data_IF_279076744045
#
_entry.id   IF_279076744045
#
_cell.length_a   1.000
_cell.length_b   1.000
_cell.length_c   1.000
_cell.angle_alpha   90.00
_cell.angle_beta   90.00
_cell.angle_gamma   90.00
#
_symmetry.space_group_name_H-M   'P 1'
#
loop_
_entity.id
_entity.type
_entity.pdbx_description
1 polymer ?
#
# COMPACT_ATOMS: atom_id res chain seq x y z
N UNK A 1 0.24 -7.83 3.38
CA UNK A 1 1.05 -6.89 4.22
C UNK A 1 1.90 -8.25 5.04
N UNK A 2 3.20 -7.70 5.08
CA UNK A 2 4.24 -8.30 6.06
C UNK A 2 4.34 -7.76 7.39
N UNK A 3 4.21 -8.44 8.61
CA UNK A 3 4.26 -8.15 9.75
C UNK A 3 4.97 -6.93 10.38
N UNK A 4 5.20 -6.05 10.59
CA UNK A 4 5.89 -5.16 10.74
C UNK A 4 6.18 -4.83 12.29
N UNK A 5 7.24 -4.84 12.70
CA UNK A 5 7.74 -3.76 14.24
C UNK A 5 7.11 -2.54 14.60
N UNK A 6 6.06 -2.26 15.64
CA UNK A 6 5.28 -1.19 15.83
C UNK A 6 6.14 0.05 15.74
N UNK A 7 7.30 0.15 16.40
CA UNK A 7 8.11 0.98 17.06
C UNK A 7 8.77 1.12 15.29
N UNK A 8 9.83 0.10 14.95
CA UNK A 8 10.15 0.48 13.82
C UNK A 8 9.30 0.92 12.71
N UNK A 9 8.36 0.35 12.35
CA UNK A 9 7.32 1.09 11.55
C UNK A 9 7.39 2.39 11.57
N UNK A 10 7.18 3.08 12.50
CA UNK A 10 6.66 4.53 13.33
C UNK A 10 8.34 5.19 13.06
N UNK A 11 9.27 4.61 12.96
CA UNK A 11 10.53 5.59 12.87
C UNK A 11 10.58 5.50 11.29
N UNK A 12 10.55 4.68 10.65
CA UNK A 12 10.63 4.32 9.17
C UNK A 12 10.07 5.61 8.26
N UNK A 13 8.29 5.66 8.78
CA UNK A 13 7.57 6.49 8.28
C UNK A 13 8.26 8.12 8.49
N UNK A 14 8.97 8.53 9.56
CA UNK A 14 9.49 9.22 10.02
C UNK A 14 10.81 10.00 9.05
N UNK A 15 11.94 8.42 8.98
CA UNK A 15 13.10 8.63 8.15
C UNK A 15 12.63 8.80 6.66
N UNK A 16 11.74 8.13 5.78
CA UNK A 16 11.12 8.24 5.01
C UNK A 16 10.57 9.67 4.12
N UNK A 17 9.59 10.27 5.38
CA UNK A 17 9.29 11.66 5.20
C UNK A 17 10.79 12.40 4.75
N UNK A 18 11.81 12.50 6.03
CA UNK A 18 12.96 13.22 5.52
C UNK A 18 13.61 13.11 4.64
N UNK A 19 14.06 11.95 4.20
CA UNK A 19 14.58 11.57 3.27
C UNK A 19 14.06 11.97 1.55
N UNK A 20 12.29 11.65 1.71
CA UNK A 20 11.85 12.70 0.55
C UNK A 20 11.93 14.43 0.39
N UNK A 21 11.50 14.95 1.76
CA UNK A 21 12.18 16.39 2.12
C UNK A 21 13.40 16.39 1.52
N UNK A 22 14.93 15.46 1.80
CA UNK A 22 15.92 16.42 1.30
C UNK A 22 16.44 15.68 -0.16
N UNK A 23 15.60 15.05 -0.40
CA UNK A 23 15.71 14.90 -2.16
C UNK A 23 14.96 16.34 -3.04
N UNK A 24 14.42 17.21 -1.80
CA UNK A 24 14.01 18.75 -2.57
C UNK A 24 11.80 18.64 -2.86
N UNK A 25 11.98 17.79 -2.41
CA UNK A 25 10.09 17.91 -2.43
C UNK A 25 9.77 18.60 -1.53
N UNK A 26 9.02 19.72 -1.98
CA UNK A 26 8.72 20.97 -1.04
C UNK A 26 7.34 20.58 -0.80
N UNK A 27 7.17 20.48 0.20
CA UNK A 27 5.08 20.30 0.38
C UNK A 27 3.88 21.48 0.38
N UNK A 28 4.98 22.87 -0.08
CA UNK A 28 4.35 24.02 -0.91
C UNK A 28 3.80 23.75 -1.84
N UNK A 29 4.30 23.02 -2.76
CA UNK A 29 3.96 22.79 -4.18
C UNK A 29 3.78 21.48 -4.73
N UNK A 30 3.73 20.72 -3.28
CA UNK A 30 3.10 19.17 -3.28
C UNK A 30 2.45 18.51 -2.11
N UNK A 31 1.28 17.91 -2.68
CA UNK A 31 0.99 16.85 -1.35
C UNK A 31 1.46 15.84 -1.03
N UNK A 32 2.48 15.98 0.20
CA UNK A 32 3.08 14.58 0.69
C UNK A 32 2.23 14.27 2.11
N UNK A 33 1.85 13.14 2.23
CA UNK A 33 1.07 13.27 3.08
C UNK A 33 1.47 10.91 3.74
N UNK A 34 0.78 11.11 4.50
CA UNK A 34 0.46 9.32 4.96
C UNK A 34 -0.49 8.90 4.25
N UNK A 35 -0.54 7.84 4.30
CA UNK A 35 -1.61 6.88 3.28
C UNK A 35 -2.49 6.38 4.23
N UNK A 36 -2.57 6.38 5.84
CA UNK A 36 -2.89 5.81 6.96
C UNK A 36 -3.68 6.83 7.64
N UNK A 37 -3.64 8.38 7.41
CA UNK A 37 -4.17 9.64 7.78
C UNK A 37 -5.48 9.66 6.80
N UNK A 38 -5.76 8.87 6.07
CA UNK A 38 -6.69 9.38 4.57
C UNK A 38 -7.56 8.10 4.32
N UNK A 39 -8.64 8.02 5.25
CA UNK A 39 -9.45 6.70 5.32
C UNK A 39 -10.32 6.13 4.25
N UNK A 40 -10.45 7.14 3.31
CA UNK A 40 -10.80 6.95 2.14
C UNK A 40 -9.95 6.16 1.50
N UNK A 41 -9.21 5.92 1.13
CA UNK A 41 -8.00 4.81 0.53
C UNK A 41 -8.26 3.55 1.06
N UNK A 42 -8.77 3.32 2.18
CA UNK A 42 -9.44 1.58 2.38
C UNK A 42 -10.81 1.46 1.83
N UNK A 43 -11.84 2.74 1.95
CA UNK A 43 -13.23 3.06 1.87
C UNK A 43 -13.10 2.82 0.29
N UNK A 44 -12.83 3.35 -0.80
CA UNK A 44 -12.30 2.91 -1.99
C UNK A 44 -11.59 1.60 -2.16
N UNK A 45 -10.64 1.39 -1.39
CA UNK A 45 -10.26 -0.03 -1.72
C UNK A 45 -11.30 -1.28 -1.56
N UNK A 46 -12.25 -0.82 -0.70
CA UNK A 46 -13.42 -1.74 -0.12
C UNK A 46 -14.55 -2.34 -1.49
N UNK A 47 -14.65 -0.76 -2.06
CA UNK A 47 -15.36 -0.57 -3.39
C UNK A 47 -14.88 -1.83 -4.29
N UNK A 48 -13.82 -1.23 -4.58
CA UNK A 48 -13.07 -1.78 -5.80
C UNK A 48 -12.92 -2.87 -5.30
N UNK A 49 -12.93 -3.65 -4.38
CA UNK A 49 -13.15 -5.32 -4.00
C UNK A 49 -14.00 -5.96 -4.00
N UNK A 50 -15.03 -5.10 -4.31
CA UNK A 50 -16.37 -5.74 -4.80
C UNK A 50 -16.54 -5.80 -6.23
N UNK A 51 -15.58 -5.26 -7.25
CA UNK A 51 -15.29 -5.06 -8.75
C UNK A 51 -14.54 -5.87 -8.72
N UNK A 52 -14.11 -6.52 -8.00
CA UNK A 52 -12.40 -7.51 -8.53
C UNK A 52 -12.50 -8.80 -8.22
N UNK A 53 -12.29 -9.56 -8.76
CA UNK A 53 -12.31 -11.33 -9.13
C UNK A 53 -10.94 -11.64 -8.46
N UNK A 54 -11.31 -12.64 -7.68
CA UNK A 54 -10.34 -13.34 -6.91
C UNK A 54 -9.58 -14.03 -7.78
N UNK A 55 -9.37 -15.06 -9.06
CA UNK A 55 -8.87 -15.35 -9.89
C UNK A 55 -7.87 -14.37 -10.52
N UNK A 56 -8.20 -13.20 -10.53
CA UNK A 56 -7.22 -12.07 -11.44
C UNK A 56 -6.06 -11.46 -10.58
N UNK A 57 -6.50 -11.68 -9.07
CA UNK A 57 -5.35 -10.75 -8.24
C UNK A 57 -4.37 -12.28 -8.04
N UNK A 58 -4.74 -13.50 -8.08
CA UNK A 58 -4.19 -14.68 -7.90
C UNK A 58 -3.23 -15.04 -8.96
N UNK A 59 -3.15 -14.35 -10.01
CA UNK A 59 -2.71 -14.42 -11.49
C UNK A 59 -1.39 -13.50 -11.88
N UNK A 60 -1.41 -13.00 -10.59
CA UNK A 60 -0.50 -11.69 -10.57
C UNK A 60 1.22 -12.11 -10.42
N UNK A 61 1.88 -11.85 -11.06
CA UNK A 61 3.44 -12.20 -10.56
C UNK A 61 3.70 -11.89 -9.21
N UNK A 62 3.63 -11.14 -8.94
CA UNK A 62 3.93 -10.57 -7.69
C UNK A 62 3.32 -11.19 -6.40
N UNK A 63 2.06 -11.76 -6.45
CA UNK A 63 1.35 -13.21 -5.65
C UNK A 63 2.69 -14.06 -5.52
N UNK A 64 2.48 -14.75 -6.84
CA UNK A 64 3.76 -15.62 -6.72
C UNK A 64 4.55 -15.31 -6.04
N UNK A 65 5.75 -14.33 -6.16
CA UNK A 65 6.26 -13.84 -5.95
C UNK A 65 6.59 -13.72 -4.16
N UNK A 66 5.95 -12.84 -3.97
CA UNK A 66 6.44 -12.80 -2.29
C UNK A 66 5.25 -13.83 -1.47
N UNK A 67 4.48 -14.37 -2.23
CA UNK A 67 3.94 -15.56 -1.20
C UNK A 67 4.57 -16.74 -1.15
N UNK A 68 5.81 -16.78 -1.92
CA UNK A 68 7.14 -17.83 -1.86
C UNK A 68 7.93 -17.65 -0.97
N UNK A 69 8.01 -15.99 -0.97
CA UNK A 69 8.85 -15.35 0.04
C UNK A 69 8.24 -15.41 1.78
N UNK A 70 7.46 -15.85 1.55
CA UNK A 70 5.99 -15.94 3.07
C UNK A 70 6.00 -17.54 3.17
N UNK A 71 6.80 -18.63 2.97
CA UNK A 71 6.41 -19.73 3.19
C UNK A 71 5.83 -20.67 2.50
N UNK A 72 4.93 -19.76 1.69
CA UNK A 72 3.50 -19.79 0.73
C UNK A 72 2.46 -19.49 1.55
N UNK A 73 2.52 -19.28 2.78
CA UNK A 73 1.59 -18.01 3.77
C UNK A 73 1.47 -16.89 3.31
N UNK A 74 1.02 -16.89 2.20
CA UNK A 74 0.39 -15.45 1.53
C UNK A 74 -0.36 -14.71 2.61
N UNK A 75 -0.45 -13.45 3.55
CA UNK A 75 -1.70 -12.91 3.70
C UNK A 75 -2.78 -12.29 2.90
N UNK A 76 -4.40 -12.11 3.11
CA UNK A 76 -5.49 -11.68 2.67
C UNK A 76 -4.79 -10.21 1.81
N UNK A 77 -4.37 -9.37 2.81
CA UNK A 77 -3.76 -8.08 2.36
C UNK A 77 -2.42 -8.09 1.74
N UNK A 78 -1.71 -8.98 1.58
CA UNK A 78 -0.42 -9.62 0.20
C UNK A 78 -1.20 -9.57 -0.79
N UNK A 79 -2.57 -10.70 -0.68
CA UNK A 79 -3.25 -10.73 -2.00
C UNK A 79 -3.64 -9.35 -2.42
N UNK A 80 -4.63 -8.86 -1.65
CA UNK A 80 -5.44 -7.69 -2.21
C UNK A 80 -4.43 -5.53 -2.10
N UNK A 81 -3.31 -5.84 -1.91
CA UNK A 81 -2.90 -4.66 -1.96
C UNK A 81 -2.96 -4.21 -3.38
N UNK A 82 -3.12 -4.74 -4.23
CA UNK A 82 -3.08 -4.28 -5.76
C UNK A 82 -4.64 -3.34 -5.87
N UNK A 83 -5.47 -4.04 -5.50
CA UNK A 83 -6.99 -3.12 -5.42
C UNK A 83 -6.52 -2.05 -4.53
N UNK A 84 -6.21 -1.69 -3.04
CA UNK A 84 -5.65 -0.59 -2.61
C UNK A 84 -4.98 0.24 -3.47
N UNK A 85 -4.01 -0.34 -4.41
CA UNK A 85 -2.71 0.35 -4.94
C UNK A 85 -3.92 0.67 -5.69
N UNK A 86 -4.79 0.62 -6.43
CA UNK A 86 -5.72 0.98 -7.88
C UNK A 86 -6.70 2.42 -6.98
N UNK A 87 -6.92 2.01 -5.53
CA UNK A 87 -7.56 2.97 -4.55
C UNK A 87 -6.51 4.30 -4.94
N UNK A 88 -5.50 4.11 -4.51
CA UNK A 88 -4.68 5.07 -3.87
C UNK A 88 -4.23 6.04 -5.29
N UNK A 89 -4.41 5.67 -6.57
CA UNK A 89 -4.66 6.05 -7.33
C UNK A 89 -5.68 7.45 -7.75
N UNK A 90 -6.60 6.07 -7.79
CA UNK A 90 -8.35 6.93 -9.15
C UNK A 90 -8.68 7.58 -7.29
N UNK A 91 -8.49 7.65 -6.41
CA UNK A 91 -8.98 8.58 -5.15
C UNK A 91 -8.62 9.90 -5.67
N UNK A 92 -7.63 10.19 -6.58
CA UNK A 92 -7.30 11.61 -6.94
C UNK A 92 -7.22 11.88 -8.05
N UNK A 93 -8.04 11.66 -9.41
CA UNK A 93 -7.96 11.13 -10.46
C UNK A 93 -6.94 11.34 -11.66
#
# INVERSE_FOLDING_TARGET
TMPKEPTVLRQNILDTTAAVLACGIDPKKCFLFRQSLVPEHAELAWILGCLTNVPRVLRLPQWKIKRASQNNEGTVGLLTYPVLQAADILLYK
#
